data_IF_956041932917
#
_entry.id   IF_956041932917
#
_cell.length_a   1.000
_cell.length_b   1.000
_cell.length_c   1.000
_cell.angle_alpha   90.00
_cell.angle_beta   90.00
_cell.angle_gamma   90.00
#
_symmetry.space_group_name_H-M   'P 1'
#
loop_
_entity.id
_entity.type
_entity.pdbx_description
1 polymer ?
#
# COMPACT_ATOMS: atom_id res chain seq x y z
N UNK A 1 -23.67 12.96 22.32
CA UNK A 1 -23.03 11.91 21.54
C UNK A 1 -22.46 10.67 22.45
N UNK A 2 -23.46 9.55 22.76
CA UNK A 2 -23.00 8.16 22.94
C UNK A 2 -21.86 7.79 22.30
N UNK A 3 -20.40 7.81 23.19
CA UNK A 3 -19.55 7.77 22.56
C UNK A 3 -19.57 6.04 22.57
N UNK A 4 -20.25 5.55 23.50
CA UNK A 4 -20.50 3.98 23.41
C UNK A 4 -20.69 3.42 22.31
N UNK A 5 -21.06 3.90 20.97
CA UNK A 5 -21.50 3.46 19.85
C UNK A 5 -20.28 3.19 18.96
N UNK A 6 -19.29 4.09 18.74
CA UNK A 6 -18.42 4.07 18.18
C UNK A 6 -17.04 3.13 18.78
N UNK A 7 -17.49 2.58 19.16
CA UNK A 7 -16.73 1.13 20.28
C UNK A 7 -17.52 -0.23 19.99
N UNK A 8 -18.54 0.19 19.67
CA UNK A 8 -19.56 -1.41 19.85
C UNK A 8 -19.15 -1.95 18.81
N UNK A 9 -19.21 -3.38 19.17
CA UNK A 9 -18.40 -4.37 17.84
C UNK A 9 -17.18 -4.54 17.56
N UNK A 10 -16.68 -3.65 18.70
CA UNK A 10 -15.10 -4.06 18.33
C UNK A 10 -14.93 -5.01 19.84
N UNK A 11 -13.70 -5.40 19.21
CA UNK A 11 -13.05 -6.74 20.61
C UNK A 11 -12.40 -5.23 21.38
N UNK A 12 -11.26 -5.91 22.65
CA UNK A 12 -11.09 -5.37 23.38
C UNK A 12 -9.36 -4.72 22.99
N UNK A 13 -8.82 -5.17 22.03
CA UNK A 13 -7.68 -4.72 21.45
C UNK A 13 -7.97 -3.51 20.30
N UNK A 14 -9.34 -3.94 19.72
CA UNK A 14 -9.72 -3.07 18.83
C UNK A 14 -9.87 -1.36 19.41
N UNK A 15 -10.70 -2.07 20.83
CA UNK A 15 -10.46 -0.55 21.19
C UNK A 15 -10.00 0.25 22.04
N UNK A 16 -8.97 -0.42 22.47
CA UNK A 16 -7.39 -0.18 22.83
C UNK A 16 -7.24 0.61 21.49
N UNK A 17 -6.87 0.44 20.49
CA UNK A 17 -6.17 0.87 19.43
C UNK A 17 -7.23 2.23 19.09
N UNK A 18 -8.55 1.86 19.20
CA UNK A 18 -9.32 3.13 18.46
C UNK A 18 -9.11 4.29 19.26
N UNK A 19 -9.43 3.97 20.77
CA UNK A 19 -9.51 5.03 21.95
C UNK A 19 -8.47 5.72 22.46
N UNK A 20 -6.68 4.80 21.89
CA UNK A 20 -5.57 4.98 22.82
C UNK A 20 -5.25 6.54 22.34
N UNK A 21 -4.76 6.99 23.67
CA UNK A 21 -4.52 8.72 23.88
C UNK A 21 -3.42 9.00 22.74
N UNK A 22 -3.49 10.44 22.55
CA UNK A 22 -2.85 11.45 21.66
C UNK A 22 -1.10 10.65 21.39
N UNK A 23 -1.17 9.84 20.57
CA UNK A 23 0.14 9.27 20.63
C UNK A 23 0.58 8.63 19.20
N UNK A 24 2.19 8.05 19.36
CA UNK A 24 2.53 7.09 18.02
C UNK A 24 1.82 5.70 18.06
N UNK A 25 1.51 5.10 17.15
CA UNK A 25 1.31 3.77 17.64
C UNK A 25 1.54 2.88 16.25
N UNK A 26 1.65 1.97 16.69
CA UNK A 26 1.83 0.74 15.59
C UNK A 26 1.00 -0.64 16.01
N UNK A 27 -0.37 -0.22 14.94
CA UNK A 27 -1.42 -1.43 15.23
C UNK A 27 -0.69 -2.64 14.16
N UNK A 28 -0.07 -3.97 15.35
CA UNK A 28 0.20 -5.03 14.43
C UNK A 28 -1.15 -6.48 13.86
N UNK A 29 -1.40 -6.58 13.42
CA UNK A 29 -2.67 -6.24 12.73
C UNK A 29 -2.58 -7.33 11.79
N UNK A 30 -2.78 -8.92 12.19
CA UNK A 30 -2.81 -10.20 11.21
C UNK A 30 -4.19 -9.96 10.06
N UNK A 31 -3.90 -10.75 9.18
CA UNK A 31 -5.06 -10.98 7.74
C UNK A 31 -6.61 -11.19 8.86
N UNK A 32 -7.48 -10.64 8.26
CA UNK A 32 -9.00 -10.81 8.61
C UNK A 32 -9.06 -10.04 10.41
N UNK A 33 -8.30 -9.79 11.16
CA UNK A 33 -8.01 -8.97 12.16
C UNK A 33 -9.01 -7.63 12.25
N UNK A 34 -9.54 -6.92 11.31
CA UNK A 34 -10.05 -5.99 11.15
C UNK A 34 -8.95 -4.32 11.42
N UNK A 35 -8.23 -4.48 10.53
CA UNK A 35 -6.87 -3.35 10.64
C UNK A 35 -7.98 -2.17 9.99
N UNK A 36 -8.63 -2.36 8.61
CA UNK A 36 -9.24 -1.26 8.06
C UNK A 36 -10.22 -0.37 9.11
N UNK A 37 -11.12 -1.21 10.01
CA UNK A 37 -11.93 -1.35 10.30
C UNK A 37 -11.51 -0.47 12.04
N UNK A 38 -10.16 -0.86 12.77
CA UNK A 38 -9.48 0.27 13.69
C UNK A 38 -9.13 1.04 12.94
N UNK A 39 -8.89 1.53 11.67
CA UNK A 39 -8.08 2.75 11.39
C UNK A 39 -9.34 3.56 11.00
N UNK A 40 -10.79 3.19 10.65
CA UNK A 40 -11.92 4.18 10.27
C UNK A 40 -12.27 4.32 11.61
N UNK A 41 -12.53 3.46 12.52
CA UNK A 41 -12.66 4.02 13.77
C UNK A 41 -11.92 4.98 14.75
N UNK A 42 -10.96 5.07 14.88
CA UNK A 42 -9.92 5.92 15.45
C UNK A 42 -10.03 7.30 14.14
N UNK A 43 -9.89 7.24 13.07
CA UNK A 43 -10.27 8.74 12.46
C UNK A 43 -11.54 9.29 13.20
N UNK A 44 -12.85 7.96 12.92
CA UNK A 44 -14.21 9.02 13.46
C UNK A 44 -13.98 9.25 15.16
N UNK A 45 -13.13 8.60 15.90
CA UNK A 45 -12.24 8.62 17.30
C UNK A 45 -12.18 10.22 17.39
N UNK A 46 -11.44 10.42 16.86
CA UNK A 46 -10.20 11.92 16.75
C UNK A 46 -11.46 12.80 16.59
N UNK A 47 -11.89 12.72 15.24
CA UNK A 47 -13.10 13.87 15.44
C UNK A 47 -14.38 14.06 16.29
N UNK A 48 -14.94 13.06 16.81
CA UNK A 48 -15.70 12.71 17.50
C UNK A 48 -15.88 13.32 18.95
N UNK A 49 -14.73 12.42 19.44
CA UNK A 49 -14.26 12.36 21.16
C UNK A 49 -13.10 13.54 21.38
N UNK A 50 -11.90 13.37 20.35
CA UNK A 50 -10.75 14.45 20.37
C UNK A 50 -11.06 15.68 20.19
N UNK A 51 -12.27 15.65 19.68
CA UNK A 51 -12.84 17.28 18.92
C UNK A 51 -11.74 17.56 17.79
N UNK A 52 -10.75 16.73 17.41
CA UNK A 52 -9.84 17.43 16.17
C UNK A 52 -10.80 17.51 15.01
N UNK A 53 -10.20 18.56 14.13
CA UNK A 53 -10.57 18.77 13.03
C UNK A 53 -10.12 17.84 12.25
N UNK A 54 -11.00 17.55 11.07
CA UNK A 54 -11.07 16.80 9.99
C UNK A 54 -9.86 17.41 8.95
N UNK A 55 -9.91 18.44 8.71
CA UNK A 55 -8.62 19.20 7.80
C UNK A 55 -6.93 18.92 8.73
N UNK A 56 -7.10 18.23 9.95
CA UNK A 56 -5.93 17.90 10.50
C UNK A 56 -5.54 16.54 10.50
N UNK A 57 -6.28 15.49 9.48
CA UNK A 57 -6.01 14.18 9.49
C UNK A 57 -5.66 14.02 8.24
N UNK A 58 -4.66 13.37 8.24
CA UNK A 58 -4.21 12.33 6.54
C UNK A 58 -4.13 10.93 6.96
N UNK A 59 -5.02 10.47 6.27
CA UNK A 59 -5.25 9.09 5.97
C UNK A 59 -4.84 8.42 4.40
N UNK A 60 -3.78 7.47 4.75
CA UNK A 60 -3.15 7.13 3.78
C UNK A 60 -3.10 5.78 3.45
N UNK A 61 -3.18 4.87 2.35
CA UNK A 61 -3.67 3.80 1.87
C UNK A 61 -2.80 3.52 0.03
N UNK A 62 -2.52 2.22 0.11
CA UNK A 62 -1.90 1.80 -1.12
C UNK A 62 -3.18 1.51 -2.45
N UNK A 63 -4.06 1.75 -2.45
CA UNK A 63 -5.34 1.78 -3.64
C UNK A 63 -6.04 2.62 -3.33
N UNK A 64 -6.30 3.40 -4.55
CA UNK A 64 -7.65 4.61 -4.53
C UNK A 64 -8.96 3.88 -4.42
N UNK A 65 -8.96 2.44 -4.96
CA UNK A 65 -9.93 1.95 -4.20
C UNK A 65 -10.31 1.92 -2.66
N UNK A 66 -9.52 1.17 -1.78
CA UNK A 66 -9.26 1.14 -0.01
C UNK A 66 -9.44 2.71 -0.05
N UNK A 67 -8.35 3.82 -0.38
CA UNK A 67 -8.80 5.07 -0.13
C UNK A 67 -10.46 5.80 -0.46
N UNK A 68 -11.40 5.02 -1.10
CA UNK A 68 -12.55 5.65 -1.26
C UNK A 68 -13.51 4.61 -0.10
N UNK A 69 -13.35 3.44 -0.12
CA UNK A 69 -14.09 2.71 0.82
C UNK A 69 -14.12 3.50 2.49
N UNK A 70 -12.11 3.34 2.74
CA UNK A 70 -11.82 3.84 3.88
C UNK A 70 -13.01 5.33 4.08
N UNK A 71 -13.33 6.63 2.95
CA UNK A 71 -14.00 7.35 3.05
C UNK A 71 -15.27 7.10 3.63
N UNK A 72 -16.07 6.37 2.43
CA UNK A 72 -17.41 6.01 2.62
C UNK A 72 -17.36 5.36 4.32
N UNK A 73 -16.61 4.55 4.54
CA UNK A 73 -16.86 3.59 6.09
C UNK A 73 -16.70 4.99 7.46
N UNK A 74 -15.47 5.89 7.29
CA UNK A 74 -15.72 6.99 7.83
C UNK A 74 -17.00 8.16 7.67
N UNK A 75 -17.52 8.09 6.80
CA UNK A 75 -18.69 9.02 6.50
C UNK A 75 -19.80 8.34 7.23
N UNK A 76 -20.05 6.87 6.81
CA UNK A 76 -20.82 5.82 8.05
C UNK A 76 -20.96 5.99 9.02
N UNK A 77 -19.96 6.16 9.65
CA UNK A 77 -19.67 5.91 11.20
C UNK A 77 -19.87 7.04 11.77
N UNK A 78 -19.52 8.31 11.17
CA UNK A 78 -19.49 9.64 11.60
C UNK A 78 -20.88 9.87 11.37
N UNK A 79 -22.18 9.60 10.21
CA UNK A 79 -23.00 9.96 9.73
C UNK A 79 -24.16 9.90 10.67
N UNK A 80 -24.28 8.52 11.63
CA UNK A 80 -25.23 8.56 12.58
C UNK A 80 -25.01 9.45 13.59
N UNK A 81 -23.66 10.41 13.87
CA UNK A 81 -23.56 11.17 14.65
C UNK A 81 -23.98 12.67 14.34
N UNK A 82 -23.68 12.65 13.40
CA UNK A 82 -23.56 14.51 12.76
C UNK A 82 -23.19 13.99 11.03
N UNK A 83 -23.76 15.26 10.32
CA UNK A 83 -23.01 15.27 9.03
C UNK A 83 -21.83 15.77 8.72
N UNK A 84 -20.52 15.08 8.90
CA UNK A 84 -19.35 15.20 8.48
C UNK A 84 -19.17 15.56 7.36
N UNK A 85 -18.68 17.01 7.69
CA UNK A 85 -18.15 17.69 6.19
C UNK A 85 -16.54 17.09 5.93
N UNK A 86 -16.36 15.90 5.70
CA UNK A 86 -15.04 15.38 5.04
C UNK A 86 -13.97 15.88 4.35
N UNK A 87 -14.46 17.03 3.54
CA UNK A 87 -14.24 17.92 2.56
C UNK A 87 -12.82 18.71 2.79
N UNK A 88 -12.22 19.06 4.00
CA UNK A 88 -11.17 19.01 4.43
C UNK A 88 -10.10 17.98 4.43
N UNK A 89 -10.42 16.94 4.83
CA UNK A 89 -9.36 15.80 5.21
C UNK A 89 -8.58 15.05 3.95
N UNK A 90 -7.56 15.14 4.03
CA UNK A 90 -7.17 14.18 2.89
C UNK A 90 -6.85 12.86 3.19
N UNK A 91 -7.82 11.98 2.57
CA UNK A 91 -7.66 10.58 2.41
C UNK A 91 -7.16 10.14 0.75
N UNK A 92 -6.13 9.10 0.67
CA UNK A 92 -6.03 9.14 -0.38
C UNK A 92 -4.55 7.77 -0.49
N UNK A 93 -3.89 7.70 -1.40
CA UNK A 93 -2.52 6.93 -2.16
C UNK A 93 -1.41 8.14 -2.01
N UNK A 94 -0.07 7.63 -1.25
CA UNK A 94 0.76 8.74 -0.66
C UNK A 94 1.21 9.05 -2.97
N UNK A 95 0.70 8.31 -4.12
CA UNK A 95 1.08 8.80 -4.85
C UNK A 95 -0.23 10.19 -5.22
N UNK A 96 -1.45 9.97 -5.14
CA UNK A 96 -2.84 10.82 -5.06
C UNK A 96 -2.27 12.08 -4.30
N UNK A 97 -1.54 12.13 -2.85
CA UNK A 97 -1.40 12.96 -1.94
C UNK A 97 -0.43 14.13 -2.64
N UNK A 98 0.35 13.44 -2.72
CA UNK A 98 2.12 13.89 -3.51
C UNK A 98 1.59 14.53 -4.89
N UNK A 99 0.64 14.10 -5.57
CA UNK A 99 0.13 15.27 -6.92
C UNK A 99 -0.89 16.08 -6.26
N UNK A 100 -1.31 15.87 -5.45
CA UNK A 100 -2.20 16.99 -4.82
C UNK A 100 -1.60 17.91 -4.68
N UNK A 101 -0.33 17.59 -3.50
CA UNK A 101 0.71 18.49 -2.95
C UNK A 101 1.80 19.70 -4.27
N UNK A 102 2.05 18.68 -5.37
CA UNK A 102 2.71 19.34 -6.21
C UNK A 102 1.58 19.83 -6.96
N UNK A 103 0.58 20.26 -7.68
CA UNK A 103 -0.54 20.86 -8.06
C UNK A 103 -0.30 22.10 -7.44
N UNK A 104 -0.17 22.49 -5.82
CA UNK A 104 -0.92 23.78 -5.61
C UNK A 104 0.70 24.22 -5.35
N UNK A 105 1.66 23.22 -5.24
CA UNK A 105 3.30 24.04 -5.49
C UNK A 105 4.02 23.89 -6.31
N UNK A 106 3.33 23.76 -7.38
CA UNK A 106 4.10 23.76 -9.07
C UNK A 106 4.98 24.73 -8.77
N UNK A 107 4.83 25.70 -8.71
CA UNK A 107 6.16 26.50 -9.41
C UNK A 107 7.29 26.80 -8.15
N UNK A 108 7.09 26.54 -6.60
CA UNK A 108 7.99 25.78 -5.91
C UNK A 108 9.10 24.85 -6.39
N UNK A 109 8.19 23.96 -6.96
CA UNK A 109 8.98 22.62 -7.82
C UNK A 109 9.60 22.63 -8.93
N UNK A 110 8.95 23.88 -9.68
CA UNK A 110 9.85 23.94 -11.26
C UNK A 110 8.76 23.43 -12.15
N UNK A 111 7.62 23.06 -12.02
CA UNK A 111 6.54 22.52 -12.80
C UNK A 111 5.34 23.29 -13.60
N UNK A 112 5.26 22.92 -14.47
CA UNK A 112 4.04 23.92 -15.55
C UNK A 112 2.98 23.28 -14.30
N UNK A 113 1.51 24.39 -14.30
CA UNK A 113 0.47 23.68 -13.66
C UNK A 113 0.09 22.91 -13.81
N UNK A 114 0.07 22.35 -15.38
CA UNK A 114 -0.76 21.24 -15.81
C UNK A 114 0.14 20.09 -16.28
N UNK A 115 1.05 20.03 -15.59
CA UNK A 115 2.37 19.25 -15.68
C UNK A 115 1.98 17.85 -15.77
N UNK A 116 2.10 17.15 -17.04
CA UNK A 116 1.23 15.36 -17.09
C UNK A 116 1.99 14.34 -16.35
N UNK A 117 1.61 13.29 -16.13
CA UNK A 117 1.85 12.03 -15.29
C UNK A 117 2.15 10.93 -16.45
N UNK A 118 3.25 10.75 -16.18
CA UNK A 118 3.79 9.87 -17.27
C UNK A 118 2.98 8.51 -16.71
N UNK A 119 2.02 7.17 -17.30
CA UNK A 119 2.11 5.88 -17.28
C UNK A 119 3.44 5.25 -17.26
N UNK A 120 3.35 4.02 -17.26
CA UNK A 120 4.36 2.81 -17.45
C UNK A 120 4.55 3.19 -18.58
N UNK A 121 3.60 2.73 -19.65
CA UNK A 121 4.07 2.45 -21.38
C UNK A 121 4.72 4.05 -21.66
N UNK A 122 4.20 4.85 -21.35
CA UNK A 122 4.54 6.21 -21.92
C UNK A 122 5.76 6.30 -21.35
N UNK A 123 6.32 5.97 -20.34
CA UNK A 123 7.81 5.46 -19.80
C UNK A 123 8.47 5.25 -20.18
N UNK A 124 8.54 3.68 -20.44
CA UNK A 124 8.95 3.21 -21.48
C UNK A 124 9.33 3.99 -22.68
N UNK A 125 8.32 3.85 -23.85
CA UNK A 125 8.51 4.56 -24.91
C UNK A 125 8.83 5.83 -25.04
N UNK A 126 9.05 6.55 -23.43
CA UNK A 126 10.50 7.97 -23.50
C UNK A 126 11.15 7.33 -23.91
N UNK A 127 11.88 6.07 -22.49
CA UNK A 127 13.36 6.05 -22.60
C UNK A 127 13.92 5.27 -23.40
N UNK A 128 13.16 4.24 -24.43
CA UNK A 128 13.13 3.97 -25.79
C UNK A 128 13.62 4.77 -26.40
N UNK A 129 12.80 5.86 -26.62
CA UNK A 129 13.45 7.24 -27.70
C UNK A 129 14.78 7.63 -27.59
N UNK A 130 14.75 7.79 -26.52
CA UNK A 130 15.80 8.79 -25.35
C UNK A 130 17.31 8.00 -25.98
N UNK A 131 16.87 6.36 -25.13
CA UNK A 131 18.65 5.85 -25.35
C UNK A 131 18.40 5.11 -26.76
N UNK A 132 17.60 5.14 -27.89
CA UNK A 132 17.92 5.33 -29.56
C UNK A 132 18.57 6.37 -29.85
N UNK A 133 18.37 7.82 -29.15
CA UNK A 133 18.56 9.26 -29.84
C UNK A 133 20.41 9.13 -29.19
N UNK A 134 20.54 8.75 -28.03
CA UNK A 134 21.90 8.71 -27.72
C UNK A 134 23.10 7.31 -28.00
N UNK A 135 22.11 6.75 -28.74
CA UNK A 135 23.19 5.37 -29.62
C UNK A 135 23.29 4.52 -28.20
N UNK A 136 22.52 4.26 -27.58
CA UNK A 136 22.78 3.03 -26.63
C UNK A 136 21.94 1.59 -27.14
N UNK A 137 22.80 0.57 -27.26
CA UNK A 137 22.71 -0.27 -27.32
C UNK A 137 21.64 -1.58 -26.46
N UNK A 138 20.29 -1.92 -26.99
CA UNK A 138 19.25 -2.09 -26.30
C UNK A 138 19.31 -3.38 -26.16
N UNK A 139 20.55 -4.33 -26.35
CA UNK A 139 20.89 -5.59 -25.78
C UNK A 139 22.16 -5.16 -24.95
N UNK A 140 22.80 -4.26 -24.16
CA UNK A 140 23.52 -4.11 -23.33
C UNK A 140 23.09 -3.55 -22.25
N UNK A 141 21.73 -2.54 -22.68
CA UNK A 141 21.11 -1.44 -21.49
C UNK A 141 19.46 -1.81 -22.30
N UNK A 142 18.84 -3.03 -21.76
CA UNK A 142 17.24 -2.99 -22.15
C UNK A 142 16.58 -2.09 -21.42
N UNK A 143 15.74 -1.12 -22.27
CA UNK A 143 14.94 -0.04 -22.18
C UNK A 143 13.93 -0.67 -20.31
N UNK A 144 13.42 -1.77 -20.66
CA UNK A 144 12.80 -1.99 -19.44
C UNK A 144 13.86 -1.82 -18.29
N UNK A 145 14.60 -2.37 -18.53
CA UNK A 145 16.03 -2.56 -17.28
C UNK A 145 16.28 -1.15 -16.99
N UNK A 146 16.32 -0.10 -17.30
CA UNK A 146 16.30 1.39 -17.72
C UNK A 146 15.33 2.24 -16.36
N UNK A 147 14.28 1.66 -17.07
CA UNK A 147 12.93 1.92 -16.31
C UNK A 147 13.24 1.99 -14.80
N UNK A 148 13.05 0.16 -14.75
CA UNK A 148 13.87 -0.20 -13.51
C UNK A 148 14.42 0.76 -12.89
N UNK A 149 15.08 0.66 -13.38
CA UNK A 149 16.48 1.69 -12.60
C UNK A 149 16.27 2.90 -11.86
N UNK A 150 16.04 3.72 -13.02
CA UNK A 150 15.40 5.31 -12.56
C UNK A 150 14.06 5.00 -11.86
N UNK A 151 13.27 3.89 -11.39
CA UNK A 151 12.01 4.12 -10.79
C UNK A 151 12.31 3.08 -9.36
N UNK A 152 13.38 2.70 -9.15
CA UNK A 152 14.04 2.05 -7.98
C UNK A 152 14.91 3.12 -7.39
N UNK A 153 15.76 3.93 -8.76
CA UNK A 153 17.10 4.66 -7.51
C UNK A 153 15.73 5.94 -6.77
N UNK A 154 14.81 6.26 -7.76
CA UNK A 154 13.69 7.58 -7.09
C UNK A 154 12.92 7.08 -5.65
N UNK A 155 12.57 5.41 -5.39
CA UNK A 155 12.04 4.96 -4.58
C UNK A 155 12.96 4.93 -3.10
N UNK A 156 14.43 5.32 -3.43
CA UNK A 156 15.35 5.18 -2.68
C UNK A 156 15.90 6.59 -2.26
N UNK A 157 15.53 7.38 -3.08
CA UNK A 157 15.35 8.99 -2.65
C UNK A 157 16.45 9.43 -3.42
N UNK A 158 17.04 9.13 -4.81
CA UNK A 158 18.17 9.56 -5.23
C UNK A 158 17.90 9.69 -6.53
N UNK A 159 18.53 10.84 -6.59
CA UNK A 159 18.80 11.60 -8.29
C UNK A 159 20.11 11.09 -8.79
N UNK A 160 20.58 11.26 -10.26
CA UNK A 160 21.42 11.05 -10.62
C UNK A 160 22.91 11.60 -9.83
N UNK A 161 22.86 12.84 -9.25
CA UNK A 161 23.77 13.35 -8.76
C UNK A 161 24.28 12.42 -7.20
N UNK A 162 23.24 11.97 -7.08
CA UNK A 162 23.40 11.70 -5.16
C UNK A 162 23.92 10.07 -5.70
N UNK A 163 24.02 9.62 -6.60
CA UNK A 163 24.65 8.00 -6.91
C UNK A 163 25.83 7.64 -6.97
N UNK A 164 26.43 7.16 -5.71
CA UNK A 164 27.97 6.81 -6.30
C UNK A 164 28.03 5.53 -7.40
N UNK A 165 28.83 5.77 -8.21
CA UNK A 165 29.44 4.78 -9.32
C UNK A 165 30.11 3.77 -8.93
N UNK A 166 31.12 3.77 -7.94
CA UNK A 166 31.99 3.03 -7.37
C UNK A 166 33.18 2.35 -8.30
N UNK A 167 33.05 3.14 -8.81
CA UNK A 167 34.09 3.06 -9.85
C UNK A 167 34.01 2.17 -11.62
N UNK A 168 32.60 1.78 -11.35
CA UNK A 168 31.60 0.63 -12.39
C UNK A 168 31.61 1.60 -13.60
N UNK A 169 31.72 1.02 -14.32
CA UNK A 169 31.60 1.68 -15.88
C UNK A 169 30.22 1.33 -16.18
N UNK A 170 29.52 0.24 -15.91
CA UNK A 170 28.16 0.00 -16.58
C UNK A 170 27.27 0.55 -15.25
N UNK A 171 27.32 0.82 -14.07
CA UNK A 171 26.55 1.95 -13.19
C UNK A 171 26.45 2.83 -13.70
N UNK A 172 27.71 3.72 -14.07
CA UNK A 172 27.97 5.47 -15.00
C UNK A 172 27.13 5.40 -15.98
N UNK A 173 26.77 4.40 -17.09
CA UNK A 173 26.13 4.35 -18.14
C UNK A 173 24.65 4.39 -17.54
N UNK A 174 24.03 3.62 -16.67
CA UNK A 174 22.78 3.66 -15.76
C UNK A 174 22.57 5.31 -15.93
N UNK A 175 23.49 5.56 -14.66
CA UNK A 175 23.46 7.04 -13.98
C UNK A 175 22.81 8.41 -14.86
N UNK A 176 24.12 8.10 -16.18
CA UNK A 176 23.84 9.34 -17.98
C UNK A 176 22.83 9.01 -18.35
N UNK A 177 21.94 7.53 -18.65
CA UNK A 177 20.49 7.32 -18.71
C UNK A 177 19.32 7.79 -17.98
N UNK A 178 19.84 7.57 -16.53
CA UNK A 178 18.54 8.23 -15.61
C UNK A 178 18.59 10.16 -15.57
N UNK A 179 19.62 10.56 -15.72
CA UNK A 179 20.01 11.63 -16.45
C UNK A 179 19.78 12.34 -17.25
N UNK A 180 19.54 11.87 -18.43
CA UNK A 180 19.29 12.27 -19.88
C UNK A 180 17.93 11.73 -19.74
N UNK A 181 17.08 10.69 -18.78
CA UNK A 181 16.05 10.95 -18.97
C UNK A 181 15.13 11.73 -17.99
N UNK A 182 15.94 12.16 -16.93
CA UNK A 182 15.24 13.81 -16.13
C UNK A 182 15.33 14.61 -16.75
N UNK A 183 16.08 15.30 -17.08
CA UNK A 183 16.25 16.67 -17.87
C UNK A 183 15.40 16.89 -18.76
N UNK A 184 15.38 15.67 -19.67
CA UNK A 184 14.34 15.60 -20.55
C UNK A 184 12.73 16.09 -20.38
N UNK A 185 12.30 14.84 -18.76
CA UNK A 185 11.40 15.11 -18.36
C UNK A 185 10.74 16.40 -17.47
N UNK A 186 12.26 17.09 -16.85
CA UNK A 186 11.97 18.48 -16.56
C UNK A 186 11.70 19.51 -17.86
N UNK A 187 12.25 19.14 -18.72
CA UNK A 187 12.05 20.40 -19.85
C UNK A 187 10.89 20.46 -20.36
N UNK A 188 10.21 19.02 -19.94
CA UNK A 188 8.66 19.17 -21.07
C UNK A 188 7.40 19.02 -19.88
N UNK A 189 7.91 18.69 -18.62
CA UNK A 189 6.98 19.64 -17.45
C UNK A 189 6.36 17.87 -17.91
N UNK A 190 7.47 16.94 -17.20
CA UNK A 190 6.71 15.02 -17.16
C UNK A 190 6.84 14.98 -16.00
N UNK A 191 6.14 14.14 -15.38
CA UNK A 191 6.34 13.34 -13.88
C UNK A 191 5.98 11.96 -13.83
N UNK A 192 6.90 11.79 -13.54
CA UNK A 192 6.43 9.49 -13.36
C UNK A 192 6.26 9.18 -12.04
N UNK A 193 5.14 8.14 -11.84
CA UNK A 193 4.74 7.89 -10.76
C UNK A 193 6.43 8.20 -10.10
N UNK A 194 7.26 7.56 -9.81
CA UNK A 194 8.28 7.58 -8.40
C UNK A 194 8.74 8.89 -8.48
N UNK A 195 8.46 9.72 -9.26
CA UNK A 195 9.16 11.27 -9.32
C UNK A 195 8.02 12.12 -8.74
N UNK A 196 6.67 11.52 -8.45
CA UNK A 196 5.55 12.20 -7.62
C UNK A 196 5.84 12.29 -6.72
N UNK A 197 6.34 11.03 -5.52
CA UNK A 197 7.45 11.05 -4.36
C UNK A 197 7.96 11.95 -3.89
N UNK A 198 9.52 11.52 -4.91
CA UNK A 198 10.48 12.39 -4.92
C UNK A 198 10.78 14.17 -4.67
N UNK A 199 9.98 14.22 -5.71
CA UNK A 199 9.56 15.61 -5.63
C UNK A 199 8.82 16.43 -4.66
N UNK A 200 7.94 15.39 -4.36
CA UNK A 200 6.88 15.68 -3.01
C UNK A 200 7.86 15.82 -1.71
N UNK A 201 8.52 14.75 -1.39
CA UNK A 201 9.68 15.08 -0.59
C UNK A 201 11.00 16.32 -0.50
N UNK A 202 11.53 15.96 -1.57
CA UNK A 202 12.20 17.17 -1.86
C UNK A 202 11.45 18.79 -1.61
N UNK A 203 9.83 19.15 -1.93
CA UNK A 203 9.70 19.98 -1.83
C UNK A 203 9.82 20.69 -0.03
N UNK A 204 9.86 19.39 0.37
CA UNK A 204 9.70 19.82 1.83
C UNK A 204 10.80 20.26 2.42
N UNK A 205 11.70 19.03 2.26
CA UNK A 205 13.27 19.23 1.98
C UNK A 205 14.08 20.65 1.88
N UNK A 206 13.17 21.34 0.92
CA UNK A 206 14.41 22.13 0.15
C UNK A 206 13.18 23.59 0.77
N UNK A 207 11.71 23.59 0.97
CA UNK A 207 11.07 24.68 1.37
C UNK A 207 10.65 24.54 2.86
N UNK A 208 10.97 24.83 4.21
CA UNK A 208 10.84 24.72 5.26
C UNK A 208 9.99 25.53 5.67
N UNK A 209 9.03 26.67 5.02
CA UNK A 209 8.23 27.33 4.97
C UNK A 209 6.48 26.64 4.79
N UNK A 210 6.76 25.85 3.89
CA UNK A 210 5.90 25.11 3.33
C UNK A 210 5.34 23.83 3.89
N UNK A 211 7.25 23.47 4.65
CA UNK A 211 6.76 21.97 5.19
C UNK A 211 5.96 22.50 6.86
N UNK A 212 6.42 23.64 7.32
CA UNK A 212 5.84 24.12 8.85
C UNK A 212 4.78 24.10 8.57
N UNK A 213 4.12 24.96 7.22
CA UNK A 213 2.48 25.01 6.93
C UNK A 213 2.01 23.44 7.61
N UNK A 214 2.26 22.54 6.38
CA UNK A 214 1.77 21.17 6.12
C UNK A 214 2.19 20.42 7.88
N UNK A 215 2.98 20.65 8.58
CA UNK A 215 2.99 19.87 9.70
C UNK A 215 2.50 20.64 10.76
N UNK A 216 2.09 22.04 10.97
CA UNK A 216 0.84 22.68 11.27
C UNK A 216 -0.37 22.22 10.85
N UNK A 217 -0.63 22.00 10.14
CA UNK A 217 -2.00 21.33 8.82
C UNK A 217 -2.17 20.03 9.95
N UNK A 218 -1.17 18.54 9.24
CA UNK A 218 -1.63 17.47 9.37
C UNK A 218 -1.09 17.19 10.94
N UNK A 219 -1.74 17.44 11.95
CA UNK A 219 -1.16 16.41 13.24
C UNK A 219 -1.80 15.50 13.62
N UNK A 220 -2.33 14.65 13.02
CA UNK A 220 -2.72 13.34 13.11
C UNK A 220 -2.71 12.72 11.52
N UNK A 221 -1.92 11.54 11.42
CA UNK A 221 -1.08 10.77 9.72
C UNK A 221 -1.16 9.49 10.76
N UNK A 222 -2.43 8.64 9.36
CA UNK A 222 -2.84 7.30 9.68
C UNK A 222 -1.99 6.80 8.47
N UNK A 223 -2.04 5.83 8.57
CA UNK A 223 -0.81 4.51 7.52
C UNK A 223 -1.75 3.41 7.46
N UNK A 224 -2.11 2.84 6.08
CA UNK A 224 -2.95 1.51 6.03
C UNK A 224 -1.85 1.11 5.28
N UNK A 225 -1.10 -0.56 5.51
CA UNK A 225 -0.46 -1.44 4.87
C UNK A 225 0.71 -1.16 4.80
N UNK A 226 1.25 -0.27 5.95
CA UNK A 226 2.51 0.11 6.62
C UNK A 226 3.71 -0.83 5.58
N UNK A 227 3.43 -1.97 5.77
CA UNK A 227 4.82 -2.93 5.29
C UNK A 227 5.04 -2.34 4.19
N UNK A 228 3.91 -2.50 3.38
CA UNK A 228 4.62 -2.36 1.70
C UNK A 228 5.37 -0.65 1.29
N UNK A 229 5.45 0.26 1.74
CA UNK A 229 5.83 1.33 2.26
C UNK A 229 7.53 1.16 1.55
N UNK A 230 8.14 1.69 0.84
CA UNK A 230 9.42 1.89 0.59
C UNK A 230 10.01 3.06 1.32
N UNK A 231 11.42 3.39 1.32
CA UNK A 231 12.27 4.29 1.29
C UNK A 231 11.56 5.66 1.77
N UNK A 232 10.92 6.21 0.32
CA UNK A 232 11.11 7.65 -0.02
C UNK A 232 9.43 8.01 0.32
N UNK A 233 8.79 7.01 0.67
CA UNK A 233 7.37 7.40 1.41
C UNK A 233 7.82 7.08 2.61
N UNK A 234 8.09 6.30 3.62
CA UNK A 234 8.77 6.18 4.86
C UNK A 234 9.48 7.63 5.32
N UNK A 235 10.33 8.04 4.37
CA UNK A 235 10.91 9.56 4.66
C UNK A 235 9.88 10.79 4.56
N UNK A 236 9.20 10.45 3.71
CA UNK A 236 8.11 11.64 3.46
C UNK A 236 6.64 11.49 4.86
N UNK A 237 6.81 10.19 5.08
CA UNK A 237 5.69 10.46 6.51
C UNK A 237 6.74 10.93 7.36
N UNK A 238 8.15 10.82 7.51
CA UNK A 238 8.63 11.22 8.61
C UNK A 238 9.03 12.72 8.68
N UNK A 239 9.25 13.38 7.56
CA UNK A 239 9.14 14.93 7.55
C UNK A 239 8.47 15.19 7.91
N UNK A 240 7.06 15.04 6.95
CA UNK A 240 5.33 15.46 7.49
C UNK A 240 5.24 15.84 8.67
N UNK A 241 5.73 14.98 9.41
CA UNK A 241 5.02 14.07 10.85
C UNK A 241 6.30 15.21 11.75
N UNK A 242 7.31 15.59 11.74
CA UNK A 242 8.47 16.37 12.24
C UNK A 242 8.83 15.78 13.66
N UNK A 243 8.44 16.93 14.85
CA UNK A 243 8.83 16.19 16.38
C UNK A 243 7.37 16.35 16.58
N UNK A 244 6.20 16.64 16.21
CA UNK A 244 4.48 17.32 16.75
C UNK A 244 3.71 16.37 16.10
N UNK A 245 3.82 15.70 14.86
CA UNK A 245 2.71 15.10 14.52
C UNK A 245 2.45 13.75 15.69
N UNK A 246 1.09 13.32 15.63
CA UNK A 246 1.20 11.56 15.93
C UNK A 246 1.07 11.00 14.94
N UNK A 247 1.64 9.83 14.28
CA UNK A 247 1.35 8.74 13.36
C UNK A 247 1.11 7.47 13.82
N UNK A 248 -0.19 6.92 13.12
CA UNK A 248 -0.50 5.74 13.71
C UNK A 248 -0.75 5.07 12.30
N UNK A 249 0.53 3.61 12.08
CA UNK A 249 0.44 2.66 11.61
C UNK A 249 -0.27 1.62 11.52
N UNK A 250 -0.92 0.82 10.64
CA UNK A 250 -1.49 -0.24 10.37
C UNK A 250 -0.75 -1.19 9.41
N UNK A 251 -0.21 -2.24 10.02
CA UNK A 251 0.23 -3.42 9.12
C UNK A 251 0.36 -4.44 9.59
N UNK A 252 0.82 -5.34 8.68
CA UNK A 252 1.40 -6.84 9.10
C UNK A 252 2.56 -6.95 8.47
N UNK A 253 3.96 -7.57 9.21
CA UNK A 253 5.14 -7.94 8.78
C UNK A 253 4.46 -9.26 7.88
N UNK A 254 3.93 -10.30 8.15
CA UNK A 254 3.97 -11.58 7.24
C UNK A 254 2.94 -11.36 6.04
N UNK A 255 2.64 -10.32 5.50
CA UNK A 255 1.98 -10.09 4.81
C UNK A 255 2.94 -9.15 3.84
N UNK A 256 4.02 -8.94 3.74
CA UNK A 256 5.20 -7.65 3.22
C UNK A 256 5.15 -8.83 1.83
N UNK A 257 4.58 -8.73 0.74
CA UNK A 257 5.12 -9.32 -0.14
C UNK A 257 5.61 -8.57 -1.73
N UNK A 258 5.63 -7.16 -1.32
CA UNK A 258 6.06 -6.10 -2.23
C UNK A 258 7.40 -5.65 -1.90
N UNK A 259 8.14 -6.88 -1.92
CA UNK A 259 9.66 -6.36 -1.75
C UNK A 259 10.70 -6.14 -3.09
N UNK A 260 9.98 -6.98 -3.75
CA UNK A 260 10.36 -6.87 -5.08
C UNK A 260 9.75 -5.35 -5.89
N UNK A 261 9.45 -4.89 -5.52
CA UNK A 261 8.85 -3.41 -5.81
C UNK A 261 9.40 -2.32 -4.87
N UNK A 262 10.38 -2.42 -4.39
CA UNK A 262 11.19 -1.42 -3.14
C UNK A 262 10.45 -1.43 -1.96
N UNK A 263 9.21 -2.59 -1.05
CA UNK A 263 8.89 -1.99 -0.01
C UNK A 263 9.84 -2.48 0.90
N UNK A 264 9.74 -2.14 1.95
CA UNK A 264 11.06 -2.44 3.05
C UNK A 264 10.01 -2.39 4.52
N UNK A 265 9.94 -3.53 4.58
CA UNK A 265 9.19 -4.10 6.25
C UNK A 265 10.15 -3.70 7.29
N UNK A 266 11.60 -3.52 6.84
CA UNK A 266 11.98 -2.66 8.39
C UNK A 266 11.94 -1.19 8.55
N UNK A 267 10.91 -0.89 8.02
CA UNK A 267 10.18 0.33 7.62
C UNK A 267 9.72 0.37 9.41
N UNK A 268 8.80 -0.89 9.59
CA UNK A 268 7.91 -0.71 10.98
C UNK A 268 9.24 -0.12 12.03
N UNK A 269 10.55 -1.17 12.22
CA UNK A 269 10.83 -1.41 13.03
C UNK A 269 11.76 0.29 13.24
N UNK A 270 12.06 0.53 12.09
CA UNK A 270 12.49 2.01 12.23
C UNK A 270 11.37 2.81 12.85
N UNK A 271 10.23 2.93 12.21
CA UNK A 271 9.16 4.02 12.55
C UNK A 271 9.32 3.66 14.30
N UNK A 272 9.36 2.28 14.55
CA UNK A 272 8.73 2.01 16.34
C UNK A 272 10.24 2.85 16.99
N UNK A 273 11.30 2.86 16.81
CA UNK A 273 12.45 3.85 17.04
C UNK A 273 12.42 5.57 16.56
N UNK A 274 11.88 5.23 15.88
CA UNK A 274 12.16 6.46 15.33
C UNK A 274 11.02 7.57 16.16
N UNK A 275 10.03 7.63 16.12
CA UNK A 275 8.50 7.81 16.94
C UNK A 275 8.79 7.40 18.07
N UNK A 276 9.02 6.16 18.79
CA UNK A 276 9.43 6.07 19.85
C UNK A 276 7.62 5.20 20.62
N UNK A 277 7.13 5.06 19.35
CA UNK A 277 5.98 4.18 19.00
C UNK A 277 5.46 2.92 20.20
N UNK A 278 4.69 3.03 20.76
CA UNK A 278 3.78 1.59 21.39
C UNK A 278 3.25 0.78 20.22
N UNK A 279 3.13 -0.21 20.82
CA UNK A 279 2.74 -1.54 19.67
C UNK A 279 1.24 -2.16 20.46
N UNK A 280 0.22 -2.07 19.52
CA UNK A 280 -1.04 -2.65 19.63
C UNK A 280 -1.01 -4.02 18.77
N UNK A 281 -1.48 -5.36 19.13
CA UNK A 281 -1.61 -6.37 18.70
C UNK A 281 -2.65 -6.66 18.50
N UNK A 282 -3.44 -7.14 16.69
CA UNK A 282 -4.59 -7.24 17.16
C UNK A 282 -4.43 -8.69 16.27
N UNK A 283 -4.66 -9.89 17.28
CA UNK A 283 -4.78 -11.47 16.45
C UNK A 283 -5.48 -12.03 16.37
N UNK A 284 -6.91 -11.48 16.79
CA UNK A 284 -8.19 -12.21 16.58
C UNK A 284 -8.78 -12.09 15.20
N UNK A 285 -8.87 -13.18 14.40
CA UNK A 285 -9.68 -13.39 13.13
C UNK A 285 -10.68 -13.27 13.22
N UNK A 286 -11.42 -12.55 12.24
CA UNK A 286 -12.84 -12.72 11.88
C UNK A 286 -13.37 -13.35 10.47
N UNK A 287 -12.07 -13.44 10.00
CA UNK A 287 -12.94 -14.22 8.58
C UNK A 287 -12.37 -15.47 8.32
N UNK A 288 -11.36 -16.16 8.62
CA UNK A 288 -11.18 -17.90 8.48
C UNK A 288 -11.54 -18.31 9.73
N UNK A 289 -11.97 -19.93 9.37
CA UNK A 289 -11.67 -20.87 10.56
C UNK A 289 -10.97 -21.22 11.06
N UNK A 290 -10.86 -22.36 12.34
CA UNK A 290 -9.57 -22.60 13.31
C UNK A 290 -8.64 -23.32 12.09
N UNK A 291 -8.97 -24.27 11.02
CA UNK A 291 -7.82 -24.88 10.31
C UNK A 291 -7.19 -24.33 9.50
N UNK A 292 -7.55 -22.99 8.99
CA UNK A 292 -7.47 -22.15 8.13
C UNK A 292 -5.89 -21.84 8.92
N UNK A 293 -6.48 -20.85 10.01
CA UNK A 293 -5.59 -20.35 10.79
C UNK A 293 -4.22 -20.99 11.20
N UNK A 294 -4.85 -22.18 11.68
CA UNK A 294 -3.23 -23.66 12.81
C UNK A 294 -2.50 -23.67 11.26
N UNK A 295 -2.93 -23.63 9.80
CA UNK A 295 -2.39 -23.89 8.65
C UNK A 295 -1.34 -22.89 8.27
N UNK A 296 -1.94 -21.47 8.35
CA UNK A 296 -1.28 -20.25 8.16
C UNK A 296 -0.03 -20.09 9.43
N UNK A 297 -0.39 -19.96 10.96
CA UNK A 297 0.20 -20.14 11.50
C UNK A 297 1.75 -20.80 11.63
N UNK A 298 1.69 -22.48 11.23
CA UNK A 298 2.38 -22.92 11.23
C UNK A 298 3.61 -22.92 9.84
N UNK A 299 2.87 -22.38 8.57
CA UNK A 299 3.23 -21.77 7.75
C UNK A 299 4.51 -21.10 7.75
N UNK A 300 3.93 -19.71 8.65
CA UNK A 300 4.57 -18.34 8.76
C UNK A 300 5.66 -18.66 9.94
N UNK A 301 5.34 -19.53 10.67
CA UNK A 301 6.60 -19.99 11.61
C UNK A 301 7.88 -20.19 11.59
N UNK A 302 8.00 -20.55 10.17
CA UNK A 302 9.20 -21.09 9.62
C UNK A 302 10.78 -19.54 9.36
N UNK A 303 9.36 -18.16 9.30
CA UNK A 303 10.11 -17.29 9.15
C UNK A 303 10.60 -16.53 10.74
N UNK A 304 11.84 -16.74 10.49
CA UNK A 304 12.72 -16.01 12.29
C UNK A 304 12.73 -14.55 12.16
N UNK A 305 12.27 -13.84 11.34
CA UNK A 305 12.88 -12.18 11.08
C UNK A 305 11.37 -11.46 11.52
N UNK A 306 10.05 -11.71 12.04
CA UNK A 306 9.19 -11.47 12.73
C UNK A 306 8.96 -10.89 14.22
N UNK A 307 8.14 -9.80 13.70
CA UNK A 307 7.24 -8.89 14.88
C UNK A 307 6.43 -9.96 16.26
N UNK A 308 6.18 -11.56 15.31
CA UNK A 308 5.89 -12.08 16.07
C UNK A 308 3.97 -11.91 16.72
N UNK A 309 3.36 -12.98 15.81
CA UNK A 309 2.25 -12.92 16.48
C UNK A 309 1.26 -14.43 15.88
N UNK A 310 0.06 -14.14 16.52
CA UNK A 310 -0.47 -15.89 16.79
C UNK A 310 -2.07 -15.18 16.37
N UNK A 311 -2.31 -16.16 15.27
CA UNK A 311 -3.95 -15.44 14.56
C UNK A 311 -4.75 -16.42 15.29
N UNK A 312 -5.52 -15.90 15.92
CA UNK A 312 -6.37 -16.89 16.06
C UNK A 312 -8.36 -16.69 16.15
N UNK A 313 -8.93 -17.56 16.43
CA UNK A 313 -10.63 -17.13 16.47
C UNK A 313 -11.09 -17.60 17.29
N UNK A 314 -12.27 -17.66 17.28
CA UNK A 314 -14.16 -17.69 18.61
C UNK A 314 -14.57 -18.56 17.53
N UNK A 315 -14.45 -18.78 16.11
CA UNK A 315 -15.33 -19.05 15.32
C UNK A 315 -15.07 -21.08 15.49
N UNK A 316 -15.89 -21.42 14.46
CA UNK A 316 -15.68 -22.68 14.21
C UNK A 316 -14.39 -23.19 13.71
N UNK A 317 -14.14 -24.10 14.06
CA UNK A 317 -12.57 -24.89 13.06
C UNK A 317 -12.95 -25.30 11.82
N UNK A 318 -13.65 -25.21 11.40
CA UNK A 318 -14.17 -25.55 10.00
C UNK A 318 -13.43 -27.09 8.89
N UNK A 319 -13.48 -27.01 8.46
CA UNK A 319 -12.89 -28.07 7.24
C UNK A 319 -11.03 -28.24 7.54
N UNK A 320 -10.58 -29.37 7.11
CA UNK A 320 -9.45 -29.60 7.01
C UNK A 320 -8.73 -28.94 5.70
N UNK A 321 -7.55 -28.22 5.68
CA UNK A 321 -7.11 -27.55 4.45
C UNK A 321 -6.69 -29.03 3.16
N UNK A 322 -7.78 -29.07 2.25
CA UNK A 322 -7.71 -30.19 1.23
C UNK A 322 -5.98 -29.89 0.40
N UNK A 323 -5.46 -30.63 0.17
CA UNK A 323 -3.88 -30.95 -0.92
C UNK A 323 -4.72 -31.98 -1.98
N UNK A 324 -4.23 -31.18 -3.08
CA UNK A 324 -4.55 -32.16 -4.51
C UNK A 324 -3.11 -32.29 -4.92
N UNK A 325 -2.80 -33.19 -5.35
CA UNK A 325 -0.72 -33.24 -6.66
C UNK A 325 -1.81 -33.84 -7.34
N UNK A 326 -1.98 -32.97 -8.75
CA UNK A 326 -2.31 -33.19 -9.75
C UNK A 326 -1.26 -33.46 -10.78
N UNK A 327 -1.42 -34.22 -12.21
CA UNK A 327 -0.42 -35.06 -12.52
C UNK A 327 0.12 -34.32 -14.07
N UNK A 328 -1.01 -33.07 -14.22
CA UNK A 328 -0.41 -31.22 -14.91
C UNK A 328 -1.52 -30.66 -14.79
N UNK A 329 -1.49 -29.52 -15.68
CA UNK A 329 -2.21 -28.41 -15.30
C UNK A 329 -3.33 -28.38 -15.63
N UNK A 330 -3.55 -29.24 -17.33
CA UNK A 330 -5.10 -29.56 -17.54
C UNK A 330 -5.88 -30.14 -16.47
N UNK A 331 -5.46 -31.45 -15.47
CA UNK A 331 -5.85 -32.38 -14.51
C UNK A 331 -5.98 -31.59 -12.99
N UNK A 332 -4.97 -30.25 -13.24
CA UNK A 332 -5.25 -29.33 -12.07
C UNK A 332 -6.31 -28.52 -12.20
N UNK A 333 -6.43 -28.01 -13.15
CA UNK A 333 -7.91 -27.16 -13.88
C UNK A 333 -9.21 -27.77 -13.83
N UNK A 334 -9.22 -29.20 -14.04
CA UNK A 334 -10.46 -30.38 -13.91
C UNK A 334 -10.85 -29.98 -12.62
N UNK A 335 -9.72 -30.05 -11.61
CA UNK A 335 -10.03 -30.78 -10.64
C UNK A 335 -10.73 -29.27 -9.94
N UNK A 336 -9.88 -27.92 -9.87
CA UNK A 336 -10.75 -27.18 -9.78
C UNK A 336 -11.95 -26.56 -9.75
N UNK A 337 -12.62 -26.41 -11.14
CA UNK A 337 -13.45 -27.16 -12.13
C UNK A 337 -14.98 -27.53 -11.38
N UNK A 338 -14.56 -29.04 -10.77
CA UNK A 338 -15.08 -29.94 -10.12
C UNK A 338 -15.21 -29.76 -8.79
N UNK A 339 -14.17 -28.86 -8.04
CA UNK A 339 -14.78 -28.55 -6.42
C UNK A 339 -15.42 -27.23 -6.57
N UNK A 340 -15.75 -26.51 -7.72
CA UNK A 340 -16.42 -25.41 -7.79
C UNK A 340 -17.75 -25.89 -7.97
N UNK A 341 -18.19 -26.64 -8.67
CA UNK A 341 -19.12 -27.75 -8.82
C UNK A 341 -19.81 -28.03 -7.96
N UNK A 342 -19.17 -29.24 -7.18
CA UNK A 342 -19.47 -29.72 -5.77
C UNK A 342 -19.90 -28.81 -4.73
N UNK A 343 -19.48 -27.66 -4.56
CA UNK A 343 -19.92 -26.19 -3.97
C UNK A 343 -21.35 -25.76 -4.07
N UNK A 344 -21.29 -25.96 -5.55
CA UNK A 344 -23.02 -25.51 -6.03
C UNK A 344 -23.77 -26.27 -6.05
N UNK A 345 -23.19 -27.40 -6.30
CA UNK A 345 -24.17 -28.82 -5.98
C UNK A 345 -24.89 -29.02 -4.61
N UNK A 346 -23.92 -28.59 -3.62
CA UNK A 346 -23.94 -28.57 -1.93
C UNK A 346 -25.18 -27.62 -1.23
N UNK A 347 -25.24 -26.28 -2.27
CA UNK A 347 -26.14 -25.76 -2.40
C UNK A 347 -24.82 -23.77 -2.12
N UNK A 348 -23.59 -24.08 -2.08
CA UNK A 348 -22.83 -22.69 -2.20
C UNK A 348 -23.48 -21.89 -2.92
N UNK A 349 -22.64 -20.69 -3.36
CA UNK A 349 -22.57 -19.74 -4.32
C UNK A 349 -21.28 -19.71 -5.01
N UNK A 350 -21.50 -18.98 -6.33
CA UNK A 350 -20.77 -19.21 -7.21
C UNK A 350 -19.61 -17.99 -6.83
N UNK A 351 -20.14 -17.15 -6.09
CA UNK A 351 -19.42 -15.98 -5.83
C UNK A 351 -18.69 -15.65 -4.15
N UNK A 352 -19.26 -16.87 -3.79
CA UNK A 352 -18.07 -17.41 -2.61
C UNK A 352 -16.83 -18.19 -3.02
N UNK A 353 -16.81 -18.61 -4.47
CA UNK A 353 -15.99 -19.22 -4.78
C UNK A 353 -14.64 -17.60 -5.33
N UNK A 354 -13.59 -18.50 -4.81
CA UNK A 354 -12.25 -17.80 -5.49
C UNK A 354 -11.27 -18.63 -5.80
N UNK A 355 -10.28 -18.16 -6.78
CA UNK A 355 -9.36 -19.40 -7.66
C UNK A 355 -7.96 -18.49 -7.53
N UNK A 356 -7.27 -18.77 -6.49
CA UNK A 356 -5.69 -18.19 -6.27
C UNK A 356 -5.08 -18.66 -7.20
N UNK A 357 -3.56 -17.98 -8.31
CA UNK A 357 -3.01 -18.52 -9.08
C UNK A 357 -1.51 -17.67 -8.51
N UNK A 358 -0.63 -18.30 -8.88
CA UNK A 358 0.77 -17.36 -8.56
C UNK A 358 1.34 -16.66 -9.63
N UNK A 359 1.28 -17.08 -11.30
CA UNK A 359 1.18 -16.56 -12.40
C UNK A 359 -0.20 -16.19 -13.20
N UNK A 360 -0.05 -14.88 -13.69
CA UNK A 360 -1.21 -14.87 -15.04
C UNK A 360 -0.89 -16.07 -16.01
N UNK A 361 -0.18 -16.73 -16.41
CA UNK A 361 0.03 -17.83 -17.40
C UNK A 361 -0.94 -18.56 -16.92
N UNK A 362 -0.94 -19.38 -15.77
CA UNK A 362 -1.79 -19.82 -14.92
C UNK A 362 -3.71 -20.15 -15.68
N UNK A 363 -3.92 -18.66 -15.52
CA UNK A 363 -5.49 -18.41 -15.84
C UNK A 363 -5.81 -19.25 -16.77
N UNK A 364 -5.30 -18.81 -18.19
CA UNK A 364 -5.66 -19.43 -19.23
C UNK A 364 -6.48 -20.58 -19.22
N UNK A 365 -5.49 -21.99 -18.37
CA UNK A 365 -5.99 -23.32 -18.67
C UNK A 365 -7.11 -23.41 -17.67
N UNK A 366 -7.17 -22.69 -16.84
CA UNK A 366 -7.83 -22.59 -15.47
C UNK A 366 -9.44 -22.05 -16.39
N UNK A 367 -9.47 -20.99 -16.99
CA UNK A 367 -10.31 -20.45 -18.05
C UNK A 367 -11.42 -21.43 -18.80
N UNK A 368 -10.28 -21.96 -19.30
CA UNK A 368 -10.71 -23.08 -20.10
C UNK A 368 -11.51 -24.32 -19.74
N UNK A 369 -10.86 -24.51 -18.38
CA UNK A 369 -11.46 -25.74 -17.92
C UNK A 369 -13.11 -25.23 -17.13
N UNK A 370 -13.09 -23.83 -17.01
CA UNK A 370 -14.34 -23.13 -16.39
C UNK A 370 -15.56 -23.21 -17.63
N UNK A 371 -14.80 -22.56 -18.52
CA UNK A 371 -15.80 -22.67 -19.52
C UNK A 371 -16.58 -24.12 -20.04
N UNK A 372 -15.69 -25.09 -20.15
CA UNK A 372 -16.27 -26.02 -20.49
C UNK A 372 -17.23 -26.61 -19.40
N UNK A 373 -17.39 -26.41 -18.55
CA UNK A 373 -18.00 -26.68 -17.67
C UNK A 373 -19.47 -25.78 -17.08
N UNK A 374 -19.29 -24.86 -18.36
CA UNK A 374 -20.17 -23.61 -18.13
C UNK A 374 -20.13 -22.99 -16.67
N UNK A 375 -19.19 -22.99 -15.93
CA UNK A 375 -18.98 -22.00 -14.82
C UNK A 375 -18.79 -20.61 -15.02
N UNK A 376 -19.57 -19.92 -14.77
CA UNK A 376 -18.89 -18.38 -15.30
C UNK A 376 -18.36 -17.54 -14.11
N UNK A 377 -17.24 -16.95 -14.48
CA UNK A 377 -16.09 -16.26 -13.68
C UNK A 377 -16.29 -14.74 -14.26
N UNK A 378 -15.03 -14.15 -13.25
CA UNK A 378 -14.46 -12.56 -13.74
C UNK A 378 -12.99 -12.80 -13.30
N UNK A 379 -12.22 -12.33 -13.95
CA UNK A 379 -10.37 -12.06 -13.37
C UNK A 379 -10.99 -10.75 -13.45
N UNK A 380 -9.56 -11.07 -11.72
CA UNK A 380 -9.21 -9.83 -10.81
C UNK A 380 -7.52 -9.23 -11.52
N UNK A 381 -7.39 -8.31 -11.95
CA UNK A 381 -6.10 -7.75 -12.04
C UNK A 381 -5.17 -8.34 -13.25
N UNK A 382 -5.81 -8.72 -14.41
CA UNK A 382 -5.65 -9.04 -15.70
C UNK A 382 -5.31 -7.24 -16.58
#
# INVERSE_FOLDING_TARGET
MDISELLDGLNDKQREAVAAPLGNYLVLAGAGSGKTRVLTHRIAWLIAVENISEGSIMAVTFTNKAAAEMRHRIQDTLSKHAQPNLFGMWIGTFHSIAHRLLRAHHLDVNLPQDFQILDSEDQLRLVKRLMKLHNYDDKAFPPKQACWYINNKKDEGLRPQDIDDFGDRQEKEWIKIYQIYQDTCDRAGLVDFAELLIRAYELFAKKPVILQRYQQRFQHILVDEFQDTNKIQYAWIKILAGNTGKVMIVGDDDQSIYGWRGAQVENIQKFLKDFNAETIRLEQNYRSTGNILKSANQLISNNSDRLGKNLWTDGKMGEPVGIYAAFNELDEAKFVASQIQNWVDDGGKLDDCAVLYRSNSQSRVIEEALIRCQIPYRIYGG
#
